data_IF_084765727176
#
_entry.id   IF_084765727176
#
_cell.length_a   1.000
_cell.length_b   1.000
_cell.length_c   1.000
_cell.angle_alpha   90.00
_cell.angle_beta   90.00
_cell.angle_gamma   90.00
#
_symmetry.space_group_name_H-M   'P 1'
#
loop_
_entity.id
_entity.type
_entity.pdbx_description
1 polymer ?
#
# COMPACT_ATOMS: atom_id res chain seq x y z
N UNK A 1 -5.74 -15.26 7.69
CA UNK A 1 -6.01 -14.26 8.88
C UNK A 1 -4.52 -13.83 9.11
N UNK A 2 -3.76 -14.32 8.51
CA UNK A 2 -2.20 -13.72 8.99
C UNK A 2 -2.06 -12.04 7.87
N UNK A 3 -2.82 -12.34 6.20
CA UNK A 3 -2.53 -11.49 6.05
C UNK A 3 -3.66 -10.04 6.59
N UNK A 4 -4.69 -10.40 6.88
CA UNK A 4 -5.48 -9.70 7.89
C UNK A 4 -4.66 -8.78 8.80
N UNK A 5 -4.17 -9.81 10.13
CA UNK A 5 -3.26 -9.37 10.77
C UNK A 5 -1.72 -7.93 10.20
N UNK A 6 -1.25 -8.42 9.40
CA UNK A 6 -0.45 -7.66 8.93
C UNK A 6 -1.08 -6.02 8.37
N UNK A 7 -2.34 -6.10 7.38
CA UNK A 7 -2.68 -5.33 7.22
C UNK A 7 -3.71 -4.43 8.62
N UNK A 8 -3.92 -5.22 9.22
CA UNK A 8 -4.59 -4.26 10.76
C UNK A 8 -3.54 -3.56 11.85
N UNK A 9 -2.58 -3.67 11.35
CA UNK A 9 -1.18 -3.17 12.23
C UNK A 9 -0.90 -1.57 11.75
N UNK A 10 -0.73 -1.30 10.35
CA UNK A 10 -0.78 0.01 9.92
C UNK A 10 -1.89 0.81 9.82
N UNK A 11 -3.28 0.13 9.74
CA UNK A 11 -4.08 0.88 9.71
C UNK A 11 -4.39 1.16 11.09
N UNK A 12 -4.73 0.37 12.14
CA UNK A 12 -4.84 0.51 13.03
C UNK A 12 -3.65 1.65 14.21
N UNK A 13 -2.63 1.50 13.70
CA UNK A 13 -1.44 2.59 14.12
C UNK A 13 -2.05 3.90 13.56
N UNK A 14 -2.48 4.02 12.03
CA UNK A 14 -2.34 5.08 11.89
C UNK A 14 -3.67 5.98 12.49
N UNK A 15 -4.78 4.98 12.71
CA UNK A 15 -5.66 5.68 13.35
C UNK A 15 -5.33 6.12 14.63
N UNK A 16 -4.60 5.14 15.65
CA UNK A 16 -4.82 5.66 17.17
C UNK A 16 -3.36 6.74 16.93
N UNK A 17 -2.52 6.68 16.24
CA UNK A 17 -1.63 8.48 16.07
C UNK A 17 -2.57 9.40 15.55
N UNK A 18 -3.60 9.22 15.06
CA UNK A 18 -4.49 10.55 14.48
C UNK A 18 -5.15 10.97 15.69
N UNK A 19 -6.05 9.95 16.69
CA UNK A 19 -6.52 10.01 18.03
C UNK A 19 -5.62 10.71 19.16
N UNK A 20 -4.37 10.63 19.01
CA UNK A 20 -3.45 10.83 20.07
C UNK A 20 -3.15 12.54 19.86
N UNK A 21 -2.83 12.94 21.21
CA UNK A 21 -1.82 14.42 21.07
C UNK A 21 -0.23 14.29 21.99
N UNK A 22 0.04 13.24 22.58
CA UNK A 22 1.44 13.69 23.39
C UNK A 22 2.00 12.69 21.96
N UNK A 23 3.28 13.39 21.96
CA UNK A 23 4.35 13.30 21.15
C UNK A 23 4.84 11.60 21.19
N UNK A 24 5.45 11.57 22.29
CA UNK A 24 6.41 9.99 22.99
C UNK A 24 4.99 8.87 22.52
N UNK A 25 3.86 9.09 22.73
CA UNK A 25 2.86 8.01 22.63
C UNK A 25 2.46 7.67 20.94
N UNK A 26 2.75 8.84 20.06
CA UNK A 26 2.54 8.87 18.44
C UNK A 26 4.02 7.82 18.50
N UNK A 27 5.01 8.52 18.61
CA UNK A 27 6.69 7.53 18.02
C UNK A 27 6.62 6.31 18.79
N UNK A 28 5.93 6.00 20.03
CA UNK A 28 5.78 4.40 20.27
C UNK A 28 5.14 3.60 19.44
N UNK A 29 3.94 4.46 18.87
CA UNK A 29 2.83 3.53 18.03
C UNK A 29 3.09 2.82 16.79
N UNK A 30 4.40 4.09 16.37
CA UNK A 30 4.60 4.08 15.03
C UNK A 30 5.83 2.81 15.23
N UNK A 31 6.90 3.21 16.09
CA UNK A 31 7.97 2.33 16.10
C UNK A 31 7.64 1.09 16.49
N UNK A 32 6.81 0.46 17.34
CA UNK A 32 5.99 -0.55 17.50
C UNK A 32 5.52 -1.29 16.06
N UNK A 33 5.06 -0.32 16.06
CA UNK A 33 3.71 -0.87 14.49
C UNK A 33 4.93 -1.35 13.06
N UNK A 34 5.74 -0.24 13.06
CA UNK A 34 7.08 -0.96 11.90
C UNK A 34 7.28 -1.74 12.17
N UNK A 35 8.08 -2.18 13.30
CA UNK A 35 8.76 -3.26 14.08
C UNK A 35 7.61 -4.64 13.98
N UNK A 36 6.68 -4.41 14.32
CA UNK A 36 5.48 -5.88 14.10
C UNK A 36 5.06 -6.17 13.08
N UNK A 37 4.91 -5.19 12.21
CA UNK A 37 4.76 -5.07 10.60
C UNK A 37 5.89 -5.78 10.07
N UNK A 38 7.26 -5.87 9.84
CA UNK A 38 8.59 -6.80 9.52
C UNK A 38 8.07 -8.36 10.45
N UNK A 39 7.94 -8.09 11.71
CA UNK A 39 8.04 -9.71 12.32
C UNK A 39 7.04 -10.53 11.89
N UNK A 40 5.63 -9.90 11.11
CA UNK A 40 4.71 -10.24 10.49
C UNK A 40 5.06 -10.59 8.92
N UNK A 41 5.26 -10.04 8.50
CA UNK A 41 5.92 -9.76 6.67
C UNK A 41 6.85 -10.49 6.64
N UNK A 42 7.74 -11.14 7.93
CA UNK A 42 8.84 -12.09 7.35
C UNK A 42 8.30 -13.28 8.01
N UNK A 43 7.71 -13.36 8.87
CA UNK A 43 6.55 -14.84 8.86
C UNK A 43 5.67 -14.97 7.66
N UNK A 44 5.40 -14.69 6.82
CA UNK A 44 4.24 -15.11 5.70
C UNK A 44 5.67 -15.21 4.54
N UNK A 45 6.73 -14.94 4.42
CA UNK A 45 7.53 -15.38 3.73
C UNK A 45 8.22 -16.68 4.70
N UNK A 46 8.46 -16.69 5.43
CA UNK A 46 8.79 -18.28 6.01
C UNK A 46 8.26 -19.07 6.15
N UNK A 47 6.65 -18.89 5.88
CA UNK A 47 5.39 -19.93 5.66
C UNK A 47 5.26 -20.68 4.20
N UNK A 48 5.17 -19.30 3.35
CA UNK A 48 5.67 -19.63 1.54
C UNK A 48 6.94 -20.31 1.37
N UNK A 49 7.65 -20.09 1.71
CA UNK A 49 9.44 -21.26 1.57
C UNK A 49 9.28 -22.50 2.49
N UNK A 50 8.52 -22.52 4.08
CA UNK A 50 8.29 -23.94 4.53
C UNK A 50 7.27 -24.73 3.51
N UNK A 51 6.77 -24.40 2.27
CA UNK A 51 5.85 -25.46 1.62
C UNK A 51 3.96 -24.88 1.66
N UNK A 52 3.72 -23.63 2.07
CA UNK A 52 2.53 -23.10 1.83
C UNK A 52 2.71 -22.39 0.68
N UNK A 53 2.27 -23.13 -0.58
CA UNK A 53 2.49 -21.68 -1.64
C UNK A 53 1.75 -20.75 -2.06
N UNK A 54 0.69 -20.88 -1.19
CA UNK A 54 -0.14 -19.38 -1.25
C UNK A 54 -1.43 -19.38 -0.02
N UNK A 55 -1.09 -18.17 0.74
CA UNK A 55 -1.62 -17.83 2.14
C UNK A 55 -3.38 -16.66 1.07
N UNK A 56 -4.40 -17.01 1.34
CA UNK A 56 -5.25 -16.71 1.12
C UNK A 56 -6.21 -16.07 2.65
N UNK A 57 -7.09 -15.16 2.27
CA UNK A 57 -8.37 -14.91 2.60
C UNK A 57 -9.50 -13.75 2.38
N UNK A 58 -10.59 -14.40 1.85
CA UNK A 58 -11.23 -13.56 1.27
C UNK A 58 -10.77 -12.90 -0.10
N UNK A 59 -10.52 -11.72 -0.53
CA UNK A 59 -9.92 -10.46 -1.54
C UNK A 59 -8.24 -10.51 -1.28
N UNK A 60 -7.62 -11.12 -0.32
CA UNK A 60 -6.28 -11.07 -0.20
C UNK A 60 -5.59 -12.50 -0.22
N UNK A 61 -4.55 -12.07 -1.00
CA UNK A 61 -3.83 -13.63 -1.75
C UNK A 61 -2.42 -13.06 -1.59
N UNK A 62 -1.13 -13.90 -0.85
CA UNK A 62 -0.25 -14.07 -1.37
C UNK A 62 0.61 -15.11 -1.77
N UNK A 63 0.83 -14.94 -3.01
CA UNK A 63 2.22 -15.90 -3.53
C UNK A 63 3.96 -15.64 -3.17
N UNK A 64 4.44 -16.71 -3.81
CA UNK A 64 5.99 -15.97 -3.31
C UNK A 64 6.69 -14.69 -4.00
N UNK A 65 5.96 -14.35 -4.80
CA UNK A 65 6.44 -12.39 -5.36
C UNK A 65 5.26 -11.80 -4.50
N UNK A 66 4.01 -11.91 -3.88
CA UNK A 66 3.67 -11.49 -2.91
C UNK A 66 4.53 -10.94 -2.00
N UNK A 67 5.07 -12.29 -1.47
CA UNK A 67 6.24 -12.40 -0.14
C UNK A 67 7.17 -11.71 0.27
N UNK A 68 7.67 -11.85 -0.93
CA UNK A 68 9.34 -10.97 -1.40
C UNK A 68 8.87 -9.57 -1.51
N UNK A 69 7.81 -8.79 -2.00
CA UNK A 69 7.27 -7.40 -2.14
C UNK A 69 6.95 -6.86 -0.45
N UNK A 70 6.50 -7.88 -0.04
CA UNK A 70 5.58 -7.74 1.95
C UNK A 70 7.46 -7.73 2.48
N UNK A 71 7.86 -8.49 2.11
CA UNK A 71 9.53 -8.39 3.30
C UNK A 71 10.22 -7.12 2.68
N UNK A 72 10.15 -6.95 1.18
CA UNK A 72 10.74 -5.46 0.93
C UNK A 72 10.75 -4.49 1.84
N UNK A 73 8.81 -4.44 1.31
CA UNK A 73 8.13 -3.24 1.68
C UNK A 73 7.96 -2.53 3.60
N UNK A 74 8.31 -4.11 4.03
CA UNK A 74 8.45 -3.97 6.12
C UNK A 74 9.54 -3.56 6.13
N UNK A 75 10.06 -4.56 5.30
CA UNK A 75 11.70 -3.86 5.72
C UNK A 75 12.52 -2.48 5.35
N UNK A 76 12.04 -2.15 4.62
CA UNK A 76 12.64 -0.71 4.18
C UNK A 76 11.51 0.38 5.18
N UNK A 77 10.62 -0.19 5.33
CA UNK A 77 9.26 0.54 5.87
C UNK A 77 9.99 0.62 7.91
N UNK A 78 10.65 -0.38 8.04
CA UNK A 78 11.09 -0.62 8.83
C UNK A 78 12.28 0.34 9.75
N UNK A 79 12.70 0.10 8.51
CA UNK A 79 14.40 0.91 8.66
C UNK A 79 14.19 2.41 8.37
N UNK A 80 12.75 2.93 7.43
CA UNK A 80 12.71 4.32 7.48
C UNK A 80 12.01 4.76 8.68
N UNK A 81 10.99 3.59 9.36
CA UNK A 81 10.17 4.08 9.99
C UNK A 81 11.39 4.26 11.75
N UNK A 82 12.18 3.90 11.76
CA UNK A 82 12.49 3.69 12.88
C UNK A 82 13.81 5.20 13.24
N UNK A 83 14.33 5.46 11.87
CA UNK A 83 14.95 6.56 11.56
C UNK A 83 14.43 7.67 11.83
N UNK A 84 13.02 7.92 11.16
CA UNK A 84 12.19 8.63 11.03
C UNK A 84 11.58 9.30 12.60
N UNK A 85 11.51 8.64 13.56
CA UNK A 85 12.11 8.98 15.11
C UNK A 85 12.59 9.94 15.32
N UNK A 86 13.91 9.98 15.36
CA UNK A 86 14.94 10.79 15.27
C UNK A 86 14.72 11.88 14.45
N UNK A 87 15.14 11.45 13.42
CA UNK A 87 14.57 12.80 12.54
C UNK A 87 13.48 13.53 12.74
N UNK A 88 12.30 12.86 13.03
CA UNK A 88 10.89 14.34 13.34
C UNK A 88 11.36 15.05 14.78
N UNK A 89 12.19 14.31 15.96
CA UNK A 89 13.12 14.88 16.89
C UNK A 89 13.71 15.74 16.95
N UNK A 90 14.48 16.14 15.81
CA UNK A 90 15.63 17.26 15.44
C UNK A 90 15.11 17.93 14.59
N UNK A 91 14.03 17.64 13.48
CA UNK A 91 13.53 18.30 12.44
C UNK A 91 12.10 19.06 13.01
N UNK A 92 11.25 18.99 14.04
CA UNK A 92 9.68 19.68 14.19
C UNK A 92 10.05 19.88 15.79
N UNK A 93 9.89 21.30 16.60
CA UNK A 93 9.85 21.46 17.86
C UNK A 93 8.06 20.62 18.56
N UNK A 94 8.39 20.79 19.62
CA UNK A 94 6.68 20.75 20.43
C UNK A 94 5.90 21.55 20.06
N UNK A 95 6.06 22.50 19.30
CA UNK A 95 5.23 23.39 18.83
C UNK A 95 4.02 23.27 17.53
N UNK A 96 5.00 22.19 16.89
CA UNK A 96 4.81 21.47 15.32
C UNK A 96 4.06 19.75 15.53
N UNK A 97 3.38 19.90 16.66
CA UNK A 97 2.47 18.41 16.71
C UNK A 97 2.00 17.96 15.89
N UNK A 98 1.23 18.87 15.30
CA UNK A 98 0.10 18.48 14.15
C UNK A 98 0.63 18.12 12.77
N UNK A 99 2.06 18.34 12.87
CA UNK A 99 2.93 17.95 11.40
C UNK A 99 3.09 16.42 11.83
N UNK A 100 3.88 16.56 13.02
CA UNK A 100 4.60 14.89 13.54
C UNK A 100 3.15 13.76 13.10
N UNK A 101 2.32 14.39 13.67
CA UNK A 101 1.07 13.21 13.55
C UNK A 101 0.75 13.43 12.79
N UNK A 102 0.66 14.22 11.96
CA UNK A 102 0.27 14.42 10.23
C UNK A 102 1.09 13.09 9.84
N UNK A 103 2.63 13.31 9.83
CA UNK A 103 3.80 12.47 9.52
C UNK A 103 3.50 10.62 9.64
N UNK A 104 3.19 10.87 10.76
CA UNK A 104 3.36 9.18 11.87
C UNK A 104 2.17 8.60 10.64
N UNK A 105 1.46 9.53 11.31
CA UNK A 105 -0.32 8.60 10.51
C UNK A 105 -0.30 8.56 8.73
N UNK A 106 0.05 8.95 8.29
CA UNK A 106 0.06 9.38 7.04
C UNK A 106 1.43 8.58 6.59
N UNK A 107 2.70 8.23 6.96
CA UNK A 107 3.57 6.96 6.93
C UNK A 107 2.78 5.63 7.30
N UNK A 108 2.32 5.82 8.11
CA UNK A 108 1.45 4.12 8.52
C UNK A 108 0.50 3.79 7.58
N UNK A 109 -0.30 4.70 7.12
CA UNK A 109 -1.17 4.91 6.02
C UNK A 109 -1.07 4.41 4.71
N UNK A 110 0.68 5.10 4.38
CA UNK A 110 1.00 4.69 3.17
C UNK A 110 1.91 3.44 3.08
N UNK A 111 2.24 2.64 4.31
CA UNK A 111 2.71 1.27 4.56
C UNK A 111 1.36 0.50 4.54
N UNK A 112 0.81 1.21 4.63
CA UNK A 112 -1.05 -0.03 4.85
C UNK A 112 -1.42 0.28 3.25
N UNK A 113 -1.57 0.89 2.55
CA UNK A 113 -1.77 1.10 1.43
C UNK A 113 -0.35 0.41 0.44
N UNK A 114 0.94 0.42 0.45
CA UNK A 114 1.34 -0.25 0.06
C UNK A 114 1.31 -1.80 -0.19
N UNK A 115 1.21 -2.21 1.67
CA UNK A 115 0.95 -3.74 1.70
C UNK A 115 -0.52 -4.20 1.16
N UNK A 116 -1.52 -3.56 1.09
CA UNK A 116 -2.75 -4.10 0.28
C UNK A 116 -2.39 -3.94 -0.59
N UNK A 117 -1.84 -3.04 -1.86
CA UNK A 117 -1.54 -3.25 -3.22
C UNK A 117 -1.10 -4.50 -3.50
N UNK A 118 0.29 -5.38 -2.88
CA UNK A 118 0.57 -6.28 -3.21
C UNK A 118 0.21 -7.58 -2.78
N UNK A 119 -1.16 -7.80 -1.64
CA UNK A 119 -1.37 -8.59 -0.76
C UNK A 119 -3.02 -8.79 -1.83
N UNK A 120 -3.44 -7.96 -2.13
CA UNK A 120 -5.01 -8.36 -2.97
C UNK A 120 -4.64 -9.34 -4.40
N UNK A 121 -6.05 -9.74 -4.19
CA UNK A 121 -6.15 -10.47 -5.14
C UNK A 121 -7.00 -9.69 -6.52
N UNK A 122 -7.51 -8.58 -6.18
CA UNK A 122 -8.53 -7.80 -6.91
C UNK A 122 -8.14 -6.78 -7.28
N UNK A 123 -7.73 -6.93 -8.64
CA UNK A 123 -7.17 -5.22 -9.58
C UNK A 123 -7.57 -4.19 -9.39
N UNK A 124 -8.95 -3.94 -8.87
CA UNK A 124 -9.87 -2.96 -9.01
C UNK A 124 -9.05 -2.49 -7.15
N UNK A 125 -9.25 -3.33 -6.36
CA UNK A 125 -8.42 -3.04 -4.88
C UNK A 125 -7.31 -2.50 -5.07
N UNK A 126 -6.38 -3.32 -5.72
CA UNK A 126 -5.27 -3.18 -6.38
C UNK A 126 -4.92 -2.08 -6.57
N UNK A 127 -5.67 -1.27 -7.58
CA UNK A 127 -5.50 0.02 -8.25
C UNK A 127 -5.93 1.41 -7.19
N UNK A 128 -7.10 1.02 -6.33
CA UNK A 128 -7.27 1.78 -5.70
C UNK A 128 -6.62 1.91 -4.02
N UNK A 129 -5.85 0.87 -3.87
CA UNK A 129 -4.35 0.98 -3.09
C UNK A 129 -3.48 1.85 -3.94
N UNK A 130 -2.98 1.83 -4.87
CA UNK A 130 -2.30 2.02 -5.20
C UNK A 130 -2.66 3.45 -5.20
N UNK A 131 -3.43 4.06 -5.98
CA UNK A 131 -4.26 5.55 -5.77
C UNK A 131 -3.42 6.09 -4.30
N UNK A 132 -4.02 5.13 -3.29
CA UNK A 132 -3.91 5.46 -1.70
C UNK A 132 -2.38 5.91 -1.24
N UNK A 133 -1.49 4.91 -1.81
CA UNK A 133 0.08 5.60 -2.13
C UNK A 133 0.18 6.92 -2.45
N UNK A 134 -0.38 7.00 -3.82
CA UNK A 134 -0.05 8.54 -4.21
C UNK A 134 -0.82 9.44 -3.07
N UNK A 135 -1.74 9.50 -2.79
CA UNK A 135 -2.62 10.57 -1.77
C UNK A 135 -1.62 10.49 -0.36
N UNK A 136 -1.28 9.51 0.01
CA UNK A 136 -0.32 9.84 1.19
C UNK A 136 0.72 10.58 1.02
N UNK A 137 1.79 9.86 0.26
CA UNK A 137 2.73 10.75 -0.89
C UNK A 137 2.24 11.87 -0.83
N UNK A 138 1.65 12.54 -1.14
CA UNK A 138 1.63 13.97 -1.42
C UNK A 138 1.10 14.59 -0.89
N UNK A 139 0.33 13.88 0.54
CA UNK A 139 0.59 14.94 1.64
C UNK A 139 1.81 15.10 2.61
N UNK A 140 2.58 13.95 2.06
CA UNK A 140 3.94 13.99 2.94
C UNK A 140 5.09 14.87 2.98
N UNK A 141 4.86 15.08 1.21
CA UNK A 141 5.96 16.02 0.29
C UNK A 141 5.32 17.17 0.88
N UNK A 142 4.43 17.43 1.18
CA UNK A 142 3.46 18.61 1.32
C UNK A 142 3.90 18.94 2.87
N UNK A 143 4.56 18.23 3.63
CA UNK A 143 4.72 18.40 5.07
C UNK A 143 4.75 19.67 6.14
N UNK A 144 5.59 20.51 5.24
CA UNK A 144 6.34 21.85 5.62
C UNK A 144 5.17 23.26 5.36
N UNK A 145 4.20 22.62 3.93
CA UNK A 145 3.47 23.46 3.70
C UNK A 145 4.01 24.97 3.28
N UNK A 146 4.95 24.71 2.78
CA UNK A 146 5.95 25.73 2.13
C UNK A 146 5.56 25.98 0.51
N UNK A 147 5.64 26.64 0.15
CA UNK A 147 5.56 26.90 -1.12
C UNK A 147 6.30 26.16 -2.52
N UNK A 148 7.55 25.62 -2.20
CA UNK A 148 8.11 24.42 -2.70
C UNK A 148 7.61 23.56 -2.36
N UNK A 149 7.14 23.24 -1.40
CA UNK A 149 6.94 21.54 -1.07
C UNK A 149 5.04 21.54 -1.83
N UNK A 150 4.46 22.63 -2.06
CA UNK A 150 2.88 22.71 -2.78
C UNK A 150 3.35 22.38 -3.98
N UNK A 151 4.36 22.97 -4.73
CA UNK A 151 4.51 22.75 -6.55
C UNK A 151 5.08 21.50 -6.43
N UNK A 152 6.11 20.78 -5.34
CA UNK A 152 6.59 19.58 -5.59
C UNK A 152 5.76 18.32 -5.66
N UNK A 153 4.31 18.79 -4.17
CA UNK A 153 3.22 17.67 -3.96
C UNK A 153 1.98 17.96 -5.46
N UNK A 154 1.94 18.79 -5.97
CA UNK A 154 1.36 19.10 -6.97
C UNK A 154 1.86 18.61 -8.29
N UNK A 155 2.90 18.68 -8.71
CA UNK A 155 3.42 18.46 -9.80
C UNK A 155 3.76 16.54 -10.06
N UNK A 156 3.49 16.19 -8.54
CA UNK A 156 3.94 14.61 -8.16
C UNK A 156 2.51 14.23 -8.32
N UNK A 157 1.50 14.91 -7.95
CA UNK A 157 0.25 14.39 -7.96
C UNK A 157 -0.14 14.21 -9.52
N UNK A 158 -0.43 15.36 -10.47
CA UNK A 158 -0.33 15.11 -11.95
C UNK A 158 -0.08 14.46 -12.62
N UNK A 159 1.59 13.92 -12.33
CA UNK A 159 2.36 12.93 -13.37
C UNK A 159 1.69 12.19 -12.93
N UNK A 160 1.40 11.13 -11.57
CA UNK A 160 0.95 10.11 -11.18
C UNK A 160 -0.26 10.02 -11.47
N UNK A 161 -1.17 11.14 -11.31
CA UNK A 161 -2.86 11.11 -11.79
C UNK A 161 -2.95 10.71 -12.95
N UNK A 162 -1.91 11.08 -13.92
CA UNK A 162 -2.09 10.49 -15.63
C UNK A 162 -1.70 8.96 -15.51
N UNK A 163 -0.28 8.46 -14.68
CA UNK A 163 -0.02 7.17 -14.60
C UNK A 163 -1.22 5.90 -14.11
N UNK A 164 -2.08 6.81 -13.03
CA UNK A 164 -2.97 5.71 -12.65
C UNK A 164 -4.74 6.10 -13.30
N UNK A 165 -4.37 6.73 -14.54
CA UNK A 165 -5.70 7.26 -15.29
C UNK A 165 -5.62 6.33 -16.39
N UNK A 166 -4.38 5.67 -16.68
CA UNK A 166 -4.41 4.60 -17.92
C UNK A 166 -4.52 3.46 -17.31
N UNK A 167 -3.46 3.35 -16.13
CA UNK A 167 -4.00 1.93 -15.45
C UNK A 167 -5.34 1.64 -14.93
N UNK A 168 -6.41 2.61 -15.00
CA UNK A 168 -7.58 2.73 -14.31
C UNK A 168 -8.29 1.87 -15.81
N UNK A 169 -7.89 3.01 -16.91
CA UNK A 169 -8.26 2.05 -18.39
C UNK A 169 -7.96 0.60 -18.95
N UNK A 170 -6.83 0.61 -18.64
CA UNK A 170 -6.56 -1.07 -18.31
C UNK A 170 -7.29 -1.82 -17.67
N UNK A 171 -7.32 -1.58 -16.71
CA UNK A 171 -8.06 -2.26 -15.82
C UNK A 171 -9.53 -2.60 -16.16
N UNK A 172 -10.04 -1.49 -16.94
CA UNK A 172 -11.65 -1.76 -16.98
C UNK A 172 -11.39 -2.88 -18.54
N UNK A 173 -10.42 -2.28 -19.37
CA UNK A 173 -10.46 -3.05 -20.19
C UNK A 173 -10.16 -4.91 -20.41
N UNK A 174 -9.52 -5.32 -19.40
CA UNK A 174 -9.06 -6.41 -19.21
C UNK A 174 -10.68 -6.96 -18.11
N UNK A 175 -11.32 -6.40 -17.55
CA UNK A 175 -12.77 -6.81 -16.87
C UNK A 175 -13.51 -6.69 -17.86
N UNK A 176 -13.70 -5.65 -18.88
CA UNK A 176 -14.44 -6.38 -20.03
C UNK A 176 -14.32 -7.32 -20.56
N UNK A 177 -12.79 -7.98 -21.15
CA UNK A 177 -12.27 -8.93 -21.99
C UNK A 177 -13.16 -10.09 -20.63
N UNK A 178 -12.61 -10.20 -19.64
CA UNK A 178 -13.31 -11.34 -18.63
C UNK A 178 -14.26 -11.02 -18.33
N UNK A 179 -15.45 -10.06 -18.46
CA UNK A 179 -16.65 -9.89 -18.41
C UNK A 179 -17.58 -10.78 -19.38
N UNK A 180 -17.00 -10.81 -20.42
CA UNK A 180 -17.94 -11.75 -21.61
C UNK A 180 -17.54 -13.00 -21.66
N UNK A 181 -16.83 -13.80 -20.95
CA UNK A 181 -16.57 -15.26 -20.56
C UNK A 181 -16.92 -15.81 -19.33
N UNK A 182 -16.53 -15.00 -18.18
CA UNK A 182 -17.17 -15.25 -16.89
C UNK A 182 -18.38 -14.78 -15.88
N UNK A 183 -18.31 -13.52 -16.85
CA UNK A 183 -19.58 -12.44 -16.19
C UNK A 183 -19.33 -11.84 -15.38
N UNK A 184 -20.14 -11.76 -13.67
CA UNK A 184 -20.44 -10.46 -12.69
C UNK A 184 -18.55 -10.57 -11.89
N UNK A 185 -18.08 -12.00 -12.03
CA UNK A 185 -16.37 -11.74 -11.09
C UNK A 185 -15.57 -11.71 -11.66
N UNK A 186 -15.22 -10.71 -12.53
CA UNK A 186 -14.28 -10.31 -13.58
C UNK A 186 -12.75 -9.77 -12.91
N UNK A 187 -12.74 -9.32 -11.58
CA UNK A 187 -11.43 -8.94 -11.65
C UNK A 187 -10.25 -9.66 -10.77
N UNK A 188 -10.49 -10.90 -9.90
CA UNK A 188 -9.34 -11.47 -9.21
C UNK A 188 -8.59 -11.91 -9.97
N UNK A 189 -7.15 -12.11 -10.01
CA UNK A 189 -6.62 -12.18 -10.60
C UNK A 189 -5.68 -13.72 -10.66
N UNK A 190 -6.16 -14.22 -9.39
CA UNK A 190 -6.65 -15.84 -9.68
C UNK A 190 -7.36 -16.32 -10.46
N UNK A 191 -8.63 -15.69 -10.68
CA UNK A 191 -10.07 -16.35 -12.31
C UNK A 191 -9.27 -15.50 -13.22
N UNK A 192 -8.82 -14.54 -13.61
CA UNK A 192 -8.11 -13.65 -14.97
C UNK A 192 -6.92 -14.62 -15.32
N UNK A 193 -6.04 -15.35 -14.43
CA UNK A 193 -4.68 -16.46 -14.99
C UNK A 193 -5.86 -17.96 -15.52
N UNK A 194 -6.59 -18.22 -14.55
CA UNK A 194 -7.37 -19.56 -15.45
C UNK A 194 -7.85 -19.22 -16.20
N UNK A 195 -8.71 -18.17 -16.90
CA UNK A 195 -8.87 -17.92 -18.28
C UNK A 195 -8.13 -17.07 -18.98
N UNK A 196 -7.20 -16.66 -18.79
CA UNK A 196 -6.17 -15.93 -19.94
C UNK A 196 -5.89 -16.36 -21.22
N UNK A 197 -5.72 -18.06 -21.30
CA UNK A 197 -6.08 -18.23 -22.91
C UNK A 197 -7.18 -17.68 -23.35
N UNK A 198 -8.54 -17.41 -22.89
CA UNK A 198 -9.29 -17.43 -23.52
C UNK A 198 -9.70 -16.02 -23.79
N UNK A 199 -9.05 -14.99 -23.17
CA UNK A 199 -9.40 -13.32 -23.77
C UNK A 199 -8.93 -12.69 -24.50
N UNK A 200 -10.09 -12.25 -25.32
CA UNK A 200 -9.58 -11.63 -26.39
C UNK A 200 -8.22 -10.87 -26.51
N UNK A 201 -7.08 -11.25 -27.34
CA UNK A 201 -5.65 -10.79 -27.34
C UNK A 201 -5.52 -9.82 -27.93
N UNK A 202 -6.56 -8.99 -28.69
CA UNK A 202 -6.23 -7.66 -29.21
C UNK A 202 -6.55 -6.29 -27.72
N UNK A 203 -7.96 -6.85 -27.17
CA UNK A 203 -8.80 -6.44 -26.49
C UNK A 203 -7.14 -6.10 -24.83
N UNK A 204 -7.07 -7.16 -24.48
CA UNK A 204 -5.65 -7.15 -23.75
C UNK A 204 -4.53 -6.48 -23.76
N UNK A 205 -3.65 -6.93 -24.56
CA UNK A 205 -2.78 -6.25 -25.85
C UNK A 205 -3.14 -4.49 -25.66
N UNK A 206 -4.35 -4.10 -25.97
CA UNK A 206 -4.75 -2.63 -25.67
C UNK A 206 -4.69 -2.52 -24.12
N UNK A 207 -5.21 -2.96 -23.17
CA UNK A 207 -5.01 -2.67 -21.69
C UNK A 207 -3.68 -2.71 -21.40
N UNK A 208 -2.10 -2.88 -21.97
CA UNK A 208 -1.07 -2.29 -21.66
C UNK A 208 -0.43 -1.72 -22.56
N UNK A 209 -0.90 -0.68 -22.93
CA UNK A 209 -0.56 0.15 -24.03
C UNK A 209 -0.55 1.46 -22.81
#
# INVERSE_FOLDING_TARGET
MILLLLLSIPSVASAAIMGTRRRRTMEWIHASATVVALIVGASIGTRIWAGEPVVSWSLLRADALSAFMIGIVTFVGAVAGLYSVAYMRLEFDDNHLSQVRLFYALFQLFIFTMLLAVATDNLGLMWVAIEGTTLATVFLVNLHDNHTGLEAAYKYLIISSVGIALAFMGTVLVFYAASIEVGEIGLSWTMLISIAARLNPSIVKLAFI
#
